data_IF_200098260072
#
_entry.id   IF_200098260072
#
_cell.length_a   1.000
_cell.length_b   1.000
_cell.length_c   1.000
_cell.angle_alpha   90.00
_cell.angle_beta   90.00
_cell.angle_gamma   90.00
#
_symmetry.space_group_name_H-M   'P 1'
#
loop_
_entity.id
_entity.type
_entity.pdbx_description
1 polymer ?
#
# COMPACT_ATOMS: atom_id res chain seq x y z
N UNK A 1 -4.18 -30.52 -3.47
CA UNK A 1 -3.85 -29.92 -2.53
C UNK A 1 -5.18 -28.80 -2.10
N UNK A 2 -5.69 -28.92 -1.11
CA UNK A 2 -6.72 -27.26 -0.83
C UNK A 2 -6.16 -26.88 -0.18
N UNK A 3 -5.46 -25.34 -0.80
CA UNK A 3 -4.73 -24.36 -0.14
C UNK A 3 -5.68 -23.40 0.67
N UNK A 4 -5.22 -23.61 1.91
CA UNK A 4 -5.93 -23.13 3.11
C UNK A 4 -5.78 -20.95 2.95
N UNK A 5 -6.84 -20.45 2.61
CA UNK A 5 -6.60 -19.48 2.60
C UNK A 5 -6.80 -18.56 3.58
N UNK A 6 -6.40 -17.49 4.42
CA UNK A 6 -7.02 -16.82 5.54
C UNK A 6 -8.21 -16.51 4.94
N UNK A 7 -9.58 -16.69 5.72
CA UNK A 7 -10.66 -16.12 5.64
C UNK A 7 -11.21 -15.32 7.32
N UNK A 8 -11.25 -14.05 6.62
CA UNK A 8 -11.12 -12.99 7.60
C UNK A 8 -12.56 -12.44 7.36
N UNK A 9 -14.07 -12.84 8.19
CA UNK A 9 -15.29 -12.72 7.62
C UNK A 9 -15.39 -11.17 8.13
N UNK A 10 -16.24 -10.06 7.64
CA UNK A 10 -16.45 -9.10 8.10
C UNK A 10 -17.46 -9.00 9.08
N UNK A 11 -17.77 -9.00 10.44
CA UNK A 11 -18.75 -8.84 11.46
C UNK A 11 -19.83 -7.76 10.61
N UNK A 12 -21.14 -8.50 10.66
CA UNK A 12 -21.98 -7.69 10.58
C UNK A 12 -22.12 -6.19 10.69
N UNK A 13 -22.06 -5.83 12.30
CA UNK A 13 -22.26 -4.36 12.35
C UNK A 13 -21.03 -3.42 11.59
N UNK A 14 -19.83 -3.85 11.52
CA UNK A 14 -18.52 -3.67 10.78
C UNK A 14 -19.03 -3.42 9.23
N UNK A 15 -19.85 -4.42 9.00
CA UNK A 15 -20.36 -4.58 7.67
C UNK A 15 -21.08 -3.06 7.00
N UNK A 16 -22.44 -3.15 7.94
CA UNK A 16 -23.26 -2.04 8.05
C UNK A 16 -22.57 -0.96 8.02
N UNK A 17 -22.13 -0.20 8.82
CA UNK A 17 -20.57 1.25 9.10
C UNK A 17 -20.29 0.97 7.66
N UNK A 18 -19.69 0.42 7.42
CA UNK A 18 -18.65 0.32 5.99
C UNK A 18 -19.25 0.59 5.29
N UNK A 19 -20.63 0.40 4.75
CA UNK A 19 -20.97 0.16 3.64
C UNK A 19 -22.09 2.09 3.36
N UNK A 20 -22.36 2.32 4.90
CA UNK A 20 -22.98 3.76 5.13
C UNK A 20 -21.95 4.48 4.66
N UNK A 21 -20.58 4.32 5.00
CA UNK A 21 -19.72 5.46 5.25
C UNK A 21 -19.12 5.63 3.44
N UNK A 22 -19.57 3.80 2.77
CA UNK A 22 -18.91 4.24 1.42
C UNK A 22 -19.82 4.82 0.44
N UNK A 23 -20.73 5.57 1.05
CA UNK A 23 -21.99 6.08 -0.03
C UNK A 23 -22.42 5.75 -1.53
N UNK A 24 -22.52 5.10 -1.51
CA UNK A 24 -23.08 4.54 -2.85
C UNK A 24 -24.61 5.07 -2.98
N UNK A 25 -24.67 5.57 -3.72
CA UNK A 25 -26.02 5.91 -4.13
C UNK A 25 -27.07 5.27 -5.51
N UNK A 26 -28.03 4.62 -4.24
CA UNK A 26 -29.04 3.52 -4.83
C UNK A 26 -28.62 2.98 -5.94
N UNK A 27 -27.35 1.63 -5.57
CA UNK A 27 -27.17 0.78 -6.62
C UNK A 27 -27.98 -0.25 -7.20
N UNK A 28 -28.25 -0.57 -8.48
CA UNK A 28 -28.93 -1.36 -8.56
C UNK A 28 -28.43 -2.83 -8.50
N UNK A 29 -27.14 -3.20 -8.59
CA UNK A 29 -26.19 -4.13 -8.66
C UNK A 29 -25.01 -4.04 -7.68
N UNK A 30 -24.98 -5.18 -6.55
CA UNK A 30 -24.17 -4.51 -5.36
C UNK A 30 -23.60 -6.11 -5.74
N UNK A 31 -22.13 -5.84 -6.16
CA UNK A 31 -21.70 -7.60 -6.20
C UNK A 31 -20.58 -7.52 -5.71
N UNK A 32 -20.20 -8.85 -4.46
CA UNK A 32 -19.34 -9.58 -3.85
C UNK A 32 -18.74 -10.45 -4.19
N UNK A 33 -17.39 -10.66 -5.06
CA UNK A 33 -16.90 -11.89 -5.89
C UNK A 33 -15.80 -12.92 -4.65
N UNK A 34 -15.92 -12.47 -3.74
CA UNK A 34 -15.01 -13.10 -2.30
C UNK A 34 -16.52 -12.87 -0.78
N UNK A 35 -17.55 -13.60 -1.38
CA UNK A 35 -18.69 -13.04 -0.32
C UNK A 35 -18.76 -13.50 0.84
N UNK A 36 -17.46 -14.95 1.21
CA UNK A 36 -17.50 -15.74 2.52
C UNK A 36 -19.12 -15.52 3.17
N UNK A 37 -19.03 -15.41 4.02
CA UNK A 37 -20.39 -15.10 5.28
C UNK A 37 -21.49 -14.38 4.37
N UNK A 38 -21.45 -13.82 3.34
CA UNK A 38 -22.15 -13.11 2.85
C UNK A 38 -22.73 -11.27 3.26
N UNK A 39 -21.73 -11.24 4.65
CA UNK A 39 -22.63 -9.54 5.57
C UNK A 39 -22.32 -8.39 4.67
N UNK A 40 -21.64 -8.52 3.64
CA UNK A 40 -21.39 -6.89 3.01
C UNK A 40 -22.45 -6.76 2.03
N UNK A 41 -22.76 -8.30 1.78
CA UNK A 41 -23.80 -8.15 0.71
C UNK A 41 -24.80 -7.81 1.90
N UNK A 42 -25.32 -8.53 2.78
CA UNK A 42 -26.39 -8.33 3.49
C UNK A 42 -26.80 -7.04 4.09
N UNK A 43 -25.60 -5.86 4.35
CA UNK A 43 -25.58 -5.15 4.46
C UNK A 43 -25.74 -4.04 3.60
N UNK A 44 -25.41 -4.26 1.91
CA UNK A 44 -26.08 -3.66 1.13
C UNK A 44 -27.36 -3.57 0.69
N UNK A 45 -27.80 -4.99 0.98
CA UNK A 45 -29.42 -5.09 0.96
C UNK A 45 -30.39 -4.68 2.06
N UNK A 46 -29.70 -4.40 3.28
CA UNK A 46 -30.35 -3.94 4.35
C UNK A 46 -30.13 -2.13 3.80
N UNK A 47 -29.41 -1.68 3.32
CA UNK A 47 -29.31 -0.36 3.16
C UNK A 47 -30.12 0.22 1.74
N UNK A 48 -30.13 -0.33 0.90
CA UNK A 48 -30.74 0.10 -0.48
C UNK A 48 -31.21 -0.48 -0.56
N UNK A 49 -32.39 -1.47 0.13
CA UNK A 49 -33.73 -2.12 -0.32
C UNK A 49 -34.49 -2.77 -1.38
N UNK A 50 -33.75 -2.02 -2.88
CA UNK A 50 -33.66 -2.92 -3.97
C UNK A 50 -32.67 -3.43 -4.62
N UNK A 51 -31.90 -3.26 -4.16
CA UNK A 51 -30.60 -3.59 -4.98
C UNK A 51 -30.39 -5.21 -5.07
N UNK A 52 -29.94 -5.49 -6.25
CA UNK A 52 -29.75 -6.87 -6.57
C UNK A 52 -27.89 -7.39 -6.07
N UNK A 53 -28.27 -8.16 -4.75
CA UNK A 53 -27.07 -8.84 -4.46
C UNK A 53 -26.51 -10.05 -5.27
N UNK A 54 -25.24 -10.04 -5.71
CA UNK A 54 -24.43 -11.21 -6.04
C UNK A 54 -23.24 -11.39 -5.56
N UNK A 55 -23.13 -12.52 -5.30
CA UNK A 55 -22.10 -13.18 -4.44
C UNK A 55 -21.29 -14.27 -5.18
N UNK A 56 -20.01 -14.09 -5.10
CA UNK A 56 -18.87 -15.70 -5.63
C UNK A 56 -17.86 -16.27 -4.69
N UNK A 57 -17.99 -16.89 -4.26
CA UNK A 57 -16.85 -18.04 -3.11
C UNK A 57 -16.65 -18.55 -3.74
N UNK A 58 -15.38 -19.08 -3.81
CA UNK A 58 -14.78 -20.43 -3.81
C UNK A 58 -15.30 -21.89 -3.08
N UNK A 59 -15.74 -21.44 -2.22
CA UNK A 59 -16.60 -22.70 -1.23
C UNK A 59 -18.15 -23.10 -1.31
N UNK A 60 -17.94 -24.07 -1.72
CA UNK A 60 -19.38 -24.42 -2.45
C UNK A 60 -20.38 -24.76 -0.97
N UNK A 61 -19.80 -24.85 0.03
CA UNK A 61 -20.68 -25.08 1.39
C UNK A 61 -21.05 -23.55 1.44
N UNK A 62 -20.24 -22.38 1.69
CA UNK A 62 -20.68 -20.96 1.77
C UNK A 62 -22.11 -20.99 0.94
N UNK A 63 -21.36 -21.17 -0.66
CA UNK A 63 -22.64 -20.77 -1.69
C UNK A 63 -24.07 -21.62 -1.58
N UNK A 64 -23.92 -22.82 -0.81
CA UNK A 64 -25.14 -23.27 -0.64
C UNK A 64 -25.91 -23.04 0.61
N UNK A 65 -25.21 -22.70 1.30
CA UNK A 65 -25.90 -22.36 2.99
C UNK A 65 -26.36 -21.07 2.58
N UNK A 66 -25.84 -19.56 1.61
CA UNK A 66 -25.86 -18.41 1.45
C UNK A 66 -27.40 -18.44 0.36
N UNK A 67 -27.43 -19.43 -0.77
CA UNK A 67 -28.70 -19.66 -0.95
C UNK A 67 -30.01 -20.47 -0.35
N UNK A 68 -30.02 -20.64 0.61
CA UNK A 68 -31.01 -21.18 1.63
C UNK A 68 -31.29 -19.67 2.29
N UNK A 69 -30.60 -19.20 2.73
CA UNK A 69 -31.15 -18.01 3.70
C UNK A 69 -31.33 -16.70 2.77
N UNK A 70 -31.05 -16.64 1.74
CA UNK A 70 -31.40 -15.61 0.28
C UNK A 70 -31.35 -16.12 -1.06
N UNK A 71 -32.93 -16.69 -1.23
CA UNK A 71 -32.74 -17.31 -2.04
C UNK A 71 -32.97 -16.28 -3.40
N UNK A 72 -33.15 -15.08 -3.73
CA UNK A 72 -33.57 -14.27 -4.21
C UNK A 72 -32.08 -13.31 -4.20
N UNK A 73 -31.02 -13.87 -3.91
CA UNK A 73 -29.52 -13.01 -4.39
C UNK A 73 -29.21 -14.44 -5.56
N UNK A 74 -28.42 -14.26 -6.53
CA UNK A 74 -27.53 -14.54 -7.34
C UNK A 74 -25.69 -15.05 -7.26
N UNK A 75 -25.79 -15.97 -6.77
CA UNK A 75 -24.71 -16.81 -6.28
C UNK A 75 -24.25 -17.75 -7.03
N UNK A 76 -22.75 -17.88 -7.17
CA UNK A 76 -22.04 -18.76 -7.81
C UNK A 76 -20.94 -19.31 -6.86
N UNK A 77 -20.45 -20.51 -7.58
CA UNK A 77 -19.36 -21.03 -6.71
C UNK A 77 -18.08 -20.66 -8.14
N UNK A 78 -17.22 -20.01 -7.32
CA UNK A 78 -16.22 -19.51 -8.22
C UNK A 78 -15.17 -18.98 -7.64
N UNK A 79 -13.82 -19.87 -8.21
CA UNK A 79 -12.26 -19.10 -7.56
C UNK A 79 -12.01 -17.66 -8.96
N UNK A 80 -11.97 -16.79 -8.42
CA UNK A 80 -11.61 -15.72 -8.96
C UNK A 80 -10.41 -15.61 -9.50
N UNK A 81 -9.29 -16.58 -8.74
CA UNK A 81 -7.81 -16.70 -9.71
C UNK A 81 -8.15 -17.78 -10.90
N UNK A 82 -9.05 -18.34 -10.63
CA UNK A 82 -8.69 -19.27 -11.74
C UNK A 82 -10.03 -18.69 -13.00
N UNK A 83 -9.13 -18.21 -14.08
CA UNK A 83 -10.40 -17.44 -15.43
C UNK A 83 -11.32 -18.90 -15.63
N UNK A 84 -10.94 -19.65 -15.64
CA UNK A 84 -11.74 -20.93 -16.37
C UNK A 84 -13.28 -21.24 -15.63
N UNK A 85 -12.79 -20.87 -14.12
CA UNK A 85 -13.72 -21.27 -12.69
C UNK A 85 -15.34 -19.89 -12.85
N UNK A 86 -14.51 -18.80 -13.22
CA UNK A 86 -15.30 -17.55 -13.19
C UNK A 86 -16.35 -17.83 -14.52
N UNK A 87 -15.56 -18.01 -15.47
CA UNK A 87 -16.55 -18.25 -17.13
C UNK A 87 -17.74 -19.13 -17.25
N UNK A 88 -17.22 -19.75 -16.32
CA UNK A 88 -18.35 -21.10 -16.22
C UNK A 88 -19.99 -20.55 -15.28
N UNK A 89 -19.87 -19.47 -14.73
CA UNK A 89 -20.90 -19.16 -13.58
C UNK A 89 -22.35 -18.47 -14.65
N UNK A 90 -23.43 -18.74 -14.36
CA UNK A 90 -24.30 -17.95 -14.27
C UNK A 90 -24.00 -16.42 -14.15
N UNK A 91 -22.84 -15.62 -13.13
CA UNK A 91 -22.75 -14.22 -13.01
C UNK A 91 -21.57 -13.70 -14.21
N UNK A 92 -20.75 -14.69 -15.11
CA UNK A 92 -20.49 -14.62 -16.09
C UNK A 92 -21.05 -13.89 -17.49
N UNK A 93 -22.17 -15.18 -17.42
CA UNK A 93 -23.24 -14.92 -18.65
C UNK A 93 -23.87 -14.07 -18.60
N UNK A 94 -24.59 -13.45 -17.46
CA UNK A 94 -25.21 -12.56 -17.01
C UNK A 94 -25.20 -10.89 -17.14
N UNK A 95 -23.85 -11.02 -15.97
CA UNK A 95 -22.97 -9.70 -15.62
C UNK A 95 -21.52 -8.97 -16.19
N UNK A 96 -21.81 -8.08 -16.69
CA UNK A 96 -20.11 -7.92 -17.38
C UNK A 96 -19.69 -6.33 -16.47
N UNK A 97 -21.23 -5.95 -15.47
CA UNK A 97 -20.76 -4.08 -14.69
C UNK A 97 -21.87 -4.54 -13.80
N UNK A 98 -21.16 -4.01 -12.73
CA UNK A 98 -22.09 -3.28 -11.42
C UNK A 98 -21.95 -2.39 -11.18
N UNK A 99 -23.18 -1.46 -10.26
CA UNK A 99 -22.84 -0.25 -9.41
C UNK A 99 -21.92 -0.14 -8.59
N UNK A 100 -21.67 -1.36 -7.81
CA UNK A 100 -21.02 -1.16 -6.57
C UNK A 100 -20.20 -2.68 -6.51
N UNK A 101 -18.77 -2.68 -6.23
CA UNK A 101 -18.10 -3.86 -5.87
C UNK A 101 -17.78 -3.90 -4.72
N UNK A 102 -18.17 -4.66 -3.86
CA UNK A 102 -17.44 -5.10 -2.43
C UNK A 102 -16.36 -5.77 -2.25
N UNK A 103 -15.68 -5.54 -1.75
CA UNK A 103 -14.32 -6.63 -1.46
C UNK A 103 -13.72 -6.57 -0.20
N UNK A 104 -13.76 -7.86 0.46
CA UNK A 104 -13.04 -8.39 1.70
C UNK A 104 -12.51 -9.62 0.96
N UNK A 105 -11.18 -9.46 -0.02
CA UNK A 105 -10.20 -10.70 -0.57
C UNK A 105 -9.36 -10.67 0.47
N UNK A 106 -8.86 -12.64 0.41
CA UNK A 106 -8.33 -12.79 1.44
C UNK A 106 -6.66 -12.58 0.75
N UNK A 107 -6.12 -12.11 2.44
CA UNK A 107 -4.86 -11.38 2.44
C UNK A 107 -3.87 -12.49 1.98
N UNK A 108 -3.63 -13.61 2.31
CA UNK A 108 -2.40 -14.70 1.77
C UNK A 108 -3.18 -15.54 1.06
N UNK A 109 -2.84 -16.60 0.46
CA UNK A 109 -2.79 -17.69 0.16
C UNK A 109 -1.76 -18.74 0.41
N UNK A 110 -1.63 -19.83 1.51
CA UNK A 110 -0.80 -20.62 2.08
C UNK A 110 0.89 -19.72 1.99
N UNK A 111 1.31 -20.34 1.68
CA UNK A 111 2.80 -19.70 1.74
C UNK A 111 3.11 -18.48 0.67
N UNK A 112 2.14 -18.43 -0.70
CA UNK A 112 2.34 -17.20 -1.51
C UNK A 112 2.01 -15.87 -0.74
N UNK A 113 3.44 -15.64 -1.10
CA UNK A 113 3.11 -13.73 -0.57
C UNK A 113 2.69 -12.66 -1.67
N UNK A 114 2.91 -13.60 -3.46
CA UNK A 114 2.69 -12.61 -4.20
C UNK A 114 2.03 -13.70 -5.43
N UNK A 115 1.43 -12.86 -6.03
CA UNK A 115 1.12 -13.61 -7.43
C UNK A 115 1.41 -12.95 -8.91
N UNK A 116 1.69 -12.93 -10.22
CA UNK A 116 2.11 -12.80 -11.18
C UNK A 116 0.68 -12.75 -12.18
N UNK A 117 0.08 -11.28 -12.08
CA UNK A 117 -1.29 -11.33 -13.11
C UNK A 117 -1.00 -10.48 -14.39
N UNK A 118 -2.01 -10.60 -15.44
CA UNK A 118 -2.75 -9.68 -16.32
C UNK A 118 -3.46 -9.11 -15.73
N UNK A 119 -3.76 -7.76 -16.13
CA UNK A 119 -4.74 -6.92 -16.09
C UNK A 119 -4.90 -5.54 -17.10
N UNK A 120 -5.75 -5.81 -18.19
CA UNK A 120 -5.42 -4.90 -19.43
C UNK A 120 -4.52 -4.96 -20.23
N UNK A 121 -4.10 -6.24 -20.35
CA UNK A 121 -2.97 -6.25 -21.56
C UNK A 121 -1.36 -6.04 -20.23
N UNK A 122 -1.12 -5.83 -19.41
CA UNK A 122 -0.12 -4.92 -18.82
C UNK A 122 -0.28 -6.42 -18.02
N UNK A 123 1.18 -6.82 -17.33
CA UNK A 123 1.90 -8.04 -16.22
C UNK A 123 1.70 -7.12 -14.91
N UNK A 124 1.39 -7.42 -13.45
CA UNK A 124 2.05 -7.41 -12.72
C UNK A 124 2.01 -8.70 -11.86
N UNK A 125 3.62 -8.37 -10.88
CA UNK A 125 3.76 -8.89 -9.59
C UNK A 125 3.18 -7.82 -8.38
N UNK A 126 2.30 -9.11 -8.14
CA UNK A 126 1.62 -7.81 -6.38
C UNK A 126 1.06 -8.91 -5.48
N UNK A 127 0.94 -8.69 -4.39
CA UNK A 127 0.07 -9.46 -3.07
C UNK A 127 -1.00 -9.93 -3.54
N UNK A 128 -2.07 -11.08 -2.72
CA UNK A 128 -2.81 -11.61 -3.08
C UNK A 128 -3.91 -10.65 -2.78
N UNK A 129 -4.30 -9.86 -2.07
CA UNK A 129 -5.64 -8.95 -2.19
C UNK A 129 -5.38 -7.82 -3.52
N UNK A 130 -4.02 -7.41 -3.56
CA UNK A 130 -3.88 -6.98 -5.05
C UNK A 130 -4.31 -7.28 -6.56
N UNK A 131 -4.38 -8.69 -5.86
CA UNK A 131 -4.67 -9.47 -7.29
C UNK A 131 -5.99 -9.55 -7.21
N UNK A 132 -6.77 -9.86 -6.05
CA UNK A 132 -8.27 -10.07 -6.35
C UNK A 132 -8.99 -8.89 -6.45
N UNK A 133 -8.40 -7.51 -5.83
CA UNK A 133 -8.54 -6.11 -6.05
C UNK A 133 -9.26 -5.89 -7.88
N UNK A 134 -7.33 -6.06 -8.62
CA UNK A 134 -7.11 -5.81 -10.04
C UNK A 134 -8.39 -6.75 -11.04
N UNK A 135 -8.18 -7.88 -10.47
CA UNK A 135 -9.24 -8.98 -11.41
C UNK A 135 -10.66 -8.46 -11.20
N UNK A 136 -11.32 -8.09 -10.06
CA UNK A 136 -12.65 -7.68 -9.79
C UNK A 136 -13.02 -6.42 -10.71
N UNK A 137 -11.91 -5.40 -10.40
CA UNK A 137 -12.60 -4.44 -11.64
C UNK A 137 -12.33 -4.49 -13.04
N UNK A 138 -11.58 -5.51 -13.39
CA UNK A 138 -11.18 -5.62 -15.04
C UNK A 138 -12.47 -6.04 -15.24
N UNK A 139 -13.39 -7.26 -14.37
CA UNK A 139 -14.62 -8.48 -14.61
C UNK A 139 -15.35 -7.28 -14.44
N UNK A 140 -15.66 -6.47 -13.64
CA UNK A 140 -17.00 -6.09 -13.05
C UNK A 140 -16.80 -4.54 -13.29
N UNK A 141 -15.94 -4.07 -13.52
CA UNK A 141 -16.37 -2.24 -14.21
C UNK A 141 -17.08 -1.59 -13.33
N UNK A 142 -17.19 -1.34 -11.86
CA UNK A 142 -17.89 -0.61 -10.72
C UNK A 142 -18.24 0.35 -11.63
N UNK A 143 -19.55 1.15 -11.30
CA UNK A 143 -19.59 2.38 -12.03
C UNK A 143 -19.50 3.31 -10.65
N UNK A 144 -19.97 2.92 -9.35
CA UNK A 144 -19.97 3.78 -8.26
C UNK A 144 -18.84 3.69 -7.48
N UNK A 145 -17.77 2.74 -7.78
CA UNK A 145 -16.93 1.57 -7.55
C UNK A 145 -17.01 0.85 -6.36
N UNK A 146 -15.56 0.59 -6.04
CA UNK A 146 -15.31 -0.26 -5.43
C UNK A 146 -15.18 -0.28 -3.81
N UNK A 147 -15.79 -0.73 -2.48
CA UNK A 147 -15.43 -0.70 -1.18
C UNK A 147 -14.73 -2.10 -0.97
N UNK A 148 -13.51 -1.86 -0.44
CA UNK A 148 -12.32 -2.31 -0.12
C UNK A 148 -11.73 -2.90 1.22
N UNK A 149 -11.52 -3.68 1.51
CA UNK A 149 -11.08 -3.85 3.30
C UNK A 149 -10.01 -4.62 2.54
N UNK A 150 -8.81 -3.92 2.93
CA UNK A 150 -7.51 -5.31 2.65
C UNK A 150 -6.31 -4.49 3.69
N UNK A 151 -5.45 -5.25 3.55
CA UNK A 151 -4.10 -4.90 4.44
C UNK A 151 -3.28 -3.95 4.37
N UNK A 152 -3.26 -2.98 5.67
CA UNK A 152 -2.86 -1.43 5.57
C UNK A 152 -1.39 -1.33 4.39
N UNK A 153 -0.98 -2.49 4.94
CA UNK A 153 0.44 -3.01 3.67
C UNK A 153 0.49 -2.59 2.00
N UNK A 154 -1.31 -3.21 1.51
CA UNK A 154 -1.48 -3.11 0.44
C UNK A 154 -0.96 -1.36 -0.19
N UNK A 155 -1.68 -0.48 0.61
CA UNK A 155 -1.47 0.83 0.30
C UNK A 155 0.10 1.46 0.23
N UNK A 156 0.87 0.26 1.15
CA UNK A 156 2.73 1.03 0.73
C UNK A 156 3.62 0.77 0.70
N UNK A 157 3.10 -1.12 0.14
CA UNK A 157 3.67 -2.19 -0.39
C UNK A 157 4.88 -1.48 -1.62
N UNK A 158 5.75 -2.24 -1.82
CA UNK A 158 7.01 -1.83 -3.12
C UNK A 158 6.74 -3.18 -3.71
N UNK A 159 6.31 -4.00 -2.92
CA UNK A 159 5.36 -5.24 -3.96
C UNK A 159 4.18 -4.83 -4.88
N UNK A 160 3.47 -4.21 -3.87
CA UNK A 160 2.24 -3.56 -4.63
C UNK A 160 2.38 -2.16 -5.37
N UNK A 161 3.41 -1.47 -5.83
CA UNK A 161 3.68 -0.21 -6.10
C UNK A 161 3.30 -0.16 -8.15
N UNK A 162 3.63 -0.96 -8.06
CA UNK A 162 3.38 -0.99 -9.55
C UNK A 162 1.96 -1.16 -9.85
N UNK A 163 1.18 -2.16 -9.50
CA UNK A 163 -0.02 -2.39 -9.49
C UNK A 163 -1.53 -1.44 -9.05
N UNK A 164 -0.59 -0.45 -7.99
CA UNK A 164 -1.56 0.97 -7.37
C UNK A 164 -1.57 1.91 -8.40
N UNK A 165 -0.17 1.81 -8.99
CA UNK A 165 0.18 3.22 -9.67
C UNK A 165 -0.42 2.76 -10.88
N UNK A 166 -0.14 1.76 -11.32
CA UNK A 166 -1.29 1.54 -12.37
C UNK A 166 -2.85 2.25 -12.26
N UNK A 167 -3.32 1.56 -11.03
CA UNK A 167 -4.64 1.60 -10.68
C UNK A 167 -5.06 2.96 -10.57
N UNK A 168 -4.02 3.86 -9.89
CA UNK A 168 -4.65 5.18 -9.40
C UNK A 168 -4.54 6.19 -10.90
N UNK A 169 -4.37 5.55 -12.20
CA UNK A 169 -5.07 6.20 -13.32
C UNK A 169 -6.44 6.02 -13.45
N UNK A 170 -6.92 5.05 -12.92
CA UNK A 170 -8.48 4.64 -13.86
C UNK A 170 -9.05 4.62 -12.57
N UNK A 171 -8.56 4.70 -10.96
CA UNK A 171 -9.49 5.26 -10.16
C UNK A 171 -8.58 6.08 -9.18
N UNK A 172 -9.55 6.94 -8.18
CA UNK A 172 -8.92 7.39 -7.13
C UNK A 172 -9.17 6.76 -5.44
N UNK A 173 -8.29 6.78 -4.96
CA UNK A 173 -8.02 5.39 -3.82
C UNK A 173 -8.58 6.91 -2.55
N UNK A 174 -9.77 6.89 -2.05
CA UNK A 174 -10.62 7.58 -0.56
C UNK A 174 -10.57 6.86 0.31
N UNK A 175 -9.40 7.05 1.54
CA UNK A 175 -9.76 6.57 2.66
C UNK A 175 -10.81 6.45 3.46
N UNK A 176 -11.56 5.60 4.51
CA UNK A 176 -12.63 5.49 4.98
C UNK A 176 -12.50 5.41 6.44
N UNK A 177 -11.62 4.45 6.70
CA UNK A 177 -11.28 4.40 8.35
C UNK A 177 -10.10 2.80 8.33
N UNK A 178 -9.44 3.16 9.26
CA UNK A 178 -8.45 1.87 9.82
C UNK A 178 -9.34 0.94 10.64
N UNK A 179 -9.25 -0.61 10.45
CA UNK A 179 -10.04 -1.23 11.11
C UNK A 179 -8.64 -2.46 12.46
N UNK A 180 -8.98 -1.76 13.36
CA UNK A 180 -8.10 -2.36 14.52
C UNK A 180 -7.81 -3.80 14.27
N UNK A 181 -7.14 -4.52 15.23
CA UNK A 181 -6.08 -5.61 15.12
C UNK A 181 -7.48 -6.68 15.54
N UNK A 182 -8.51 -6.28 17.01
CA UNK A 182 -9.53 -7.02 17.23
C UNK A 182 -11.35 -7.00 16.52
N UNK A 183 -10.58 -6.77 15.26
CA UNK A 183 -12.11 -6.43 14.33
C UNK A 183 -12.05 -7.91 13.68
N UNK A 184 -11.33 -8.84 13.22
CA UNK A 184 -11.10 -10.37 12.77
C UNK A 184 -10.58 -10.41 13.81
N UNK A 185 -11.30 -11.92 13.83
CA UNK A 185 -11.18 -13.26 15.03
C UNK A 185 -9.93 -14.19 14.61
N UNK A 186 -9.20 -13.96 15.39
CA UNK A 186 -7.67 -14.63 14.37
C UNK A 186 -6.53 -13.43 14.38
N UNK A 187 -6.71 -12.46 13.35
CA UNK A 187 -5.99 -11.73 13.00
C UNK A 187 -5.03 -10.91 13.13
N UNK A 188 -4.09 -10.90 13.37
CA UNK A 188 -3.09 -9.80 13.85
C UNK A 188 -2.94 -9.60 13.15
N UNK A 189 -3.48 -8.61 12.16
CA UNK A 189 -3.15 -7.62 10.59
C UNK A 189 -4.23 -6.51 11.16
N UNK A 190 -3.53 -5.35 10.59
CA UNK A 190 -4.01 -3.74 10.93
C UNK A 190 -4.70 -3.81 9.00
N UNK A 191 -5.71 -3.74 9.14
CA UNK A 191 -7.01 -3.71 7.50
C UNK A 191 -6.97 -2.11 7.48
N UNK A 192 -7.06 -1.76 6.67
CA UNK A 192 -7.65 -0.32 5.69
C UNK A 192 -8.87 -0.15 5.15
N UNK A 193 -9.69 0.15 5.54
CA UNK A 193 -10.80 0.44 4.41
C UNK A 193 -11.10 1.88 3.07
N UNK A 194 -10.95 1.35 1.88
CA UNK A 194 -10.86 2.43 1.39
C UNK A 194 -12.02 2.16 0.23
N UNK A 195 -12.29 3.22 -0.53
CA UNK A 195 -13.39 3.41 -1.47
C UNK A 195 -12.26 3.47 -2.76
N UNK A 196 -12.37 2.75 -4.03
CA UNK A 196 -11.73 3.02 -5.18
C UNK A 196 -13.09 3.86 -5.98
N UNK A 197 -13.05 5.15 -6.27
CA UNK A 197 -13.66 5.94 -7.08
C UNK A 197 -13.21 5.84 -8.72
N UNK A 198 -14.17 5.15 -9.96
CA UNK A 198 -13.59 5.30 -10.94
C UNK A 198 -13.50 6.91 -11.26
N UNK A 199 -12.10 7.26 -12.35
CA UNK A 199 -12.19 8.52 -12.70
C UNK A 199 -12.96 8.70 -13.76
N UNK A 200 -13.86 9.75 -13.53
CA UNK A 200 -14.72 10.41 -15.08
C UNK A 200 -13.26 11.20 -15.60
N UNK A 201 -13.05 10.71 -16.69
CA UNK A 201 -12.51 11.34 -18.00
C UNK A 201 -12.25 12.73 -17.48
N UNK A 202 -11.12 13.56 -16.87
CA UNK A 202 -10.81 14.86 -16.41
C UNK A 202 -10.41 15.06 -17.49
N UNK A 203 -10.80 15.95 -18.91
CA UNK A 203 -10.41 17.27 -19.60
C UNK A 203 -9.36 17.92 -18.61
N UNK A 204 -7.69 17.44 -19.11
CA UNK A 204 -7.15 17.99 -18.94
C UNK A 204 -6.81 20.00 -18.52
N UNK A 205 -7.86 20.27 -17.48
CA UNK A 205 -7.18 21.37 -17.19
C UNK A 205 -5.80 21.79 -16.49
N UNK A 206 -4.89 22.29 -17.22
CA UNK A 206 -3.38 22.43 -16.91
C UNK A 206 -3.45 23.65 -16.23
N UNK A 207 -3.87 23.73 -14.64
CA UNK A 207 -4.09 24.78 -13.62
C UNK A 207 -2.48 24.64 -13.96
N UNK A 208 -2.33 26.45 -14.30
CA UNK A 208 -0.66 26.81 -14.54
C UNK A 208 -0.41 27.21 -12.72
N UNK A 209 -0.48 26.84 -12.10
CA UNK A 209 0.24 27.51 -10.58
C UNK A 209 1.70 27.71 -10.73
N UNK A 210 1.88 29.51 -11.20
CA UNK A 210 3.10 30.14 -10.83
C UNK A 210 3.45 29.61 -9.45
N UNK A 211 3.88 29.18 -9.49
CA UNK A 211 5.03 29.43 -7.97
C UNK A 211 6.18 30.32 -7.80
N UNK A 212 6.80 30.58 -6.74
CA UNK A 212 8.04 31.46 -6.85
C UNK A 212 9.45 31.49 -7.29
N UNK A 213 10.15 31.98 -7.86
CA UNK A 213 11.78 31.71 -8.66
C UNK A 213 12.49 30.81 -7.76
N UNK A 214 12.37 30.13 -6.87
CA UNK A 214 13.58 29.17 -6.22
C UNK A 214 13.21 27.81 -6.39
N UNK A 215 13.63 26.99 -7.42
CA UNK A 215 13.72 25.50 -7.99
C UNK A 215 14.47 25.04 -6.50
N UNK A 216 13.89 23.93 -6.05
CA UNK A 216 14.34 23.79 -4.65
C UNK A 216 15.06 22.03 -4.98
N UNK A 217 16.26 22.21 -5.49
CA UNK A 217 16.68 20.92 -5.77
C UNK A 217 17.70 20.01 -4.53
N UNK A 218 17.33 18.31 -4.42
CA UNK A 218 18.13 17.75 -3.58
C UNK A 218 18.08 16.32 -3.84
N UNK A 219 18.77 15.41 -4.01
CA UNK A 219 19.26 14.19 -4.26
C UNK A 219 18.92 13.07 -3.34
N UNK A 220 17.94 12.01 -3.72
CA UNK A 220 17.66 10.67 -2.84
C UNK A 220 18.46 10.09 -3.17
N UNK A 221 19.45 9.38 -1.92
CA UNK A 221 20.54 8.03 -1.75
C UNK A 221 19.32 6.97 -0.94
N UNK A 222 19.50 5.67 -1.51
CA UNK A 222 19.04 4.52 -0.73
C UNK A 222 20.71 4.02 -0.16
N UNK A 223 20.84 3.99 1.23
CA UNK A 223 21.38 2.58 1.67
C UNK A 223 21.47 1.28 0.90
N UNK A 224 23.02 0.62 0.66
CA UNK A 224 22.71 -0.59 0.13
C UNK A 224 22.98 -1.71 0.93
N UNK A 225 23.81 -1.51 2.01
CA UNK A 225 24.91 -2.18 2.82
C UNK A 225 23.77 -3.16 4.18
N UNK A 226 23.72 -4.16 4.36
CA UNK A 226 23.33 -4.70 4.86
C UNK A 226 23.63 -5.15 6.19
N UNK A 227 23.49 -5.18 7.25
CA UNK A 227 24.08 -5.05 8.75
C UNK A 227 24.81 -6.09 9.15
N UNK A 228 23.87 -7.02 8.21
CA UNK A 228 24.57 -8.88 9.05
C UNK A 228 25.56 -9.02 8.07
N UNK A 229 25.78 -8.66 6.72
CA UNK A 229 27.29 -8.37 6.10
C UNK A 229 28.39 -7.93 6.76
N UNK A 230 28.00 -6.63 7.18
CA UNK A 230 28.53 -5.90 7.68
C UNK A 230 29.59 -6.77 8.73
N UNK A 231 28.74 -6.85 9.79
CA UNK A 231 28.89 -7.46 10.68
C UNK A 231 29.69 -8.24 10.80
N UNK A 232 29.68 -9.11 9.33
CA UNK A 232 30.89 -10.60 9.06
C UNK A 232 31.70 -10.43 8.91
N UNK A 233 32.04 -9.04 8.30
CA UNK A 233 33.13 -8.59 7.78
C UNK A 233 33.85 -7.62 8.67
N UNK A 234 34.56 -8.49 9.50
CA UNK A 234 35.58 -7.62 10.87
C UNK A 234 36.72 -7.33 10.49
N UNK A 235 37.46 -7.58 9.20
CA UNK A 235 38.96 -6.63 8.76
C UNK A 235 38.72 -5.52 8.13
N UNK A 236 38.97 -4.11 9.12
CA UNK A 236 39.07 -3.43 8.66
C UNK A 236 40.28 -3.05 8.04
N UNK A 237 40.63 -2.64 6.98
CA UNK A 237 41.98 -2.67 6.22
C UNK A 237 41.95 -0.85 5.55
N UNK A 238 42.82 -0.32 5.08
CA UNK A 238 42.66 0.78 5.12
C UNK A 238 41.78 2.02 4.39
N UNK A 239 40.99 1.16 3.36
CA UNK A 239 39.90 1.19 2.44
C UNK A 239 38.63 1.32 3.09
N UNK A 240 38.58 1.26 4.83
CA UNK A 240 37.08 0.99 5.43
C UNK A 240 36.80 2.67 5.65
N UNK A 241 35.50 3.13 5.11
CA UNK A 241 34.79 3.53 5.55
C UNK A 241 33.89 3.98 6.63
N UNK A 242 33.63 4.84 7.63
CA UNK A 242 32.63 4.87 8.79
C UNK A 242 30.87 3.83 7.58
N UNK A 243 30.49 3.18 8.77
CA UNK A 243 29.44 2.58 8.76
C UNK A 243 27.98 3.10 9.05
N UNK A 244 26.94 3.80 8.72
CA UNK A 244 25.93 4.11 9.56
C UNK A 244 24.83 3.46 9.58
N UNK A 245 23.84 3.13 10.49
CA UNK A 245 22.98 2.30 10.80
C UNK A 245 21.57 2.83 11.46
N UNK A 246 20.39 2.70 11.40
CA UNK A 246 19.10 3.37 12.26
C UNK A 246 19.78 3.60 13.71
N UNK A 247 20.27 2.42 14.08
CA UNK A 247 20.43 3.07 15.52
C UNK A 247 21.61 4.09 16.15
N UNK A 248 22.50 4.18 15.14
CA UNK A 248 23.41 5.07 15.21
C UNK A 248 22.99 6.43 15.35
N UNK A 249 21.56 6.67 14.61
CA UNK A 249 21.21 8.21 14.65
C UNK A 249 20.71 9.14 15.49
N UNK A 250 20.47 8.87 16.62
CA UNK A 250 20.75 9.31 17.72
C UNK A 250 21.55 10.17 18.22
N UNK A 251 22.36 9.44 18.34
CA UNK A 251 23.83 9.27 18.68
C UNK A 251 24.79 10.28 17.79
N UNK A 252 24.30 10.18 16.63
CA UNK A 252 25.28 11.44 15.36
C UNK A 252 24.43 12.62 15.14
N UNK A 253 23.00 12.74 15.77
CA UNK A 253 22.61 13.65 15.73
C UNK A 253 23.03 14.43 17.31
N UNK A 254 23.66 14.34 18.11
CA UNK A 254 23.72 14.73 19.32
C UNK A 254 25.58 14.59 19.70
N UNK A 255 26.24 13.86 19.14
CA UNK A 255 27.48 14.02 19.53
C UNK A 255 28.66 13.95 18.34
N UNK A 256 27.51 13.92 16.82
CA UNK A 256 28.07 13.48 15.77
C UNK A 256 28.20 12.18 15.18
N UNK A 257 29.34 11.95 14.37
CA UNK A 257 29.08 10.90 13.36
C UNK A 257 30.61 9.99 14.85
N UNK A 258 30.65 9.08 15.15
CA UNK A 258 31.12 7.62 15.93
C UNK A 258 31.70 6.89 15.18
N UNK A 259 33.19 7.00 14.77
CA UNK A 259 34.00 6.36 14.14
C UNK A 259 34.31 5.06 14.25
N UNK A 260 33.42 4.35 15.43
CA UNK A 260 33.59 2.89 15.54
C UNK A 260 33.07 1.95 14.88
N UNK A 261 32.23 2.16 14.14
CA UNK A 261 31.70 1.23 13.45
C UNK A 261 32.22 1.49 11.89
N UNK A 262 32.99 0.38 11.28
CA UNK A 262 33.59 0.86 9.78
C UNK A 262 33.30 -0.24 8.96
N UNK A 263 33.01 -0.82 7.49
CA UNK A 263 33.26 -1.35 6.57
C UNK A 263 33.94 -1.00 5.25
N UNK A 264 34.38 -2.46 4.93
CA UNK A 264 34.99 -2.21 3.41
C UNK A 264 34.29 -2.26 2.97
N UNK A 265 32.70 -2.81 2.70
CA UNK A 265 31.36 -3.18 1.95
C UNK A 265 31.32 -2.18 0.75
N UNK A 266 31.19 -2.12 -0.34
CA UNK A 266 31.69 -1.21 -1.48
C UNK A 266 30.11 -1.41 -2.10
N UNK A 267 28.85 -0.93 -1.55
CA UNK A 267 27.47 -0.96 -2.73
C UNK A 267 27.14 0.42 -2.50
N UNK A 268 25.89 0.44 -3.46
CA UNK A 268 25.24 2.09 -3.09
C UNK A 268 25.01 2.36 -1.82
N UNK A 269 24.92 3.66 -1.40
CA UNK A 269 24.88 4.48 -0.33
C UNK A 269 25.68 5.07 0.13
N UNK A 270 27.33 5.14 -0.81
CA UNK A 270 27.88 6.16 0.32
C UNK A 270 27.27 7.76 -0.39
N UNK A 271 27.98 8.03 0.34
CA UNK A 271 27.46 9.91 0.60
C UNK A 271 28.93 10.37 1.39
N UNK A 272 28.70 11.96 1.39
CA UNK A 272 29.45 12.45 1.77
C UNK A 272 29.14 14.03 1.68
N UNK A 273 29.23 14.96 2.57
CA UNK A 273 28.99 16.19 2.79
C UNK A 273 27.25 16.50 3.68
N UNK A 274 26.87 17.81 2.98
CA UNK A 274 25.36 18.09 3.54
C UNK A 274 24.39 17.02 3.69
N UNK A 275 23.45 16.14 4.49
CA UNK A 275 22.42 15.54 4.37
C UNK A 275 21.80 15.66 5.38
N UNK A 276 20.03 14.42 5.17
CA UNK A 276 19.29 14.44 6.12
C UNK A 276 18.98 13.23 5.86
N UNK A 277 19.51 12.15 6.96
CA UNK A 277 19.21 11.02 7.04
C UNK A 277 17.62 10.54 7.55
N UNK A 278 17.18 9.41 7.03
CA UNK A 278 15.82 9.13 7.25
C UNK A 278 15.81 7.63 7.37
N UNK A 279 15.32 7.16 8.53
CA UNK A 279 15.13 5.86 8.84
C UNK A 279 14.33 5.52 8.29
N UNK A 280 14.43 4.23 7.22
CA UNK A 280 13.68 3.77 6.06
C UNK A 280 12.38 2.39 6.91
N UNK A 281 12.62 2.05 7.94
CA UNK A 281 11.64 1.57 9.23
C UNK A 281 11.87 2.01 10.62
N UNK A 282 10.94 1.94 11.17
CA UNK A 282 11.22 2.92 12.69
C UNK A 282 9.72 4.38 12.38
N UNK A 283 9.64 4.85 13.29
CA UNK A 283 9.18 6.32 13.79
C UNK A 283 10.00 6.89 13.33
N UNK A 284 10.17 7.67 12.55
CA UNK A 284 11.02 9.16 12.70
C UNK A 284 10.54 10.06 14.33
N UNK A 285 11.41 9.96 15.10
CA UNK A 285 11.53 11.26 15.84
C UNK A 285 11.82 12.15 15.17
N UNK A 286 10.78 13.38 16.04
CA UNK A 286 11.64 14.49 14.71
C UNK A 286 12.78 15.36 15.24
N UNK A 287 13.63 15.01 16.21
CA UNK A 287 14.91 15.03 16.54
C UNK A 287 15.76 14.14 15.70
N UNK A 288 15.09 13.28 14.65
CA UNK A 288 16.02 12.21 14.33
C UNK A 288 16.48 12.58 12.33
N UNK A 289 15.29 13.89 12.09
CA UNK A 289 15.42 14.39 10.66
C UNK A 289 16.63 15.68 10.15
N UNK A 290 17.57 15.50 11.24
CA UNK A 290 18.46 17.13 10.80
C UNK A 290 18.91 16.81 9.94
N UNK A 291 19.44 17.77 9.65
CA UNK A 291 20.75 18.37 8.52
C UNK A 291 22.24 18.10 9.19
N UNK A 292 22.51 17.20 8.44
CA UNK A 292 24.02 16.78 9.55
C UNK A 292 25.10 17.42 8.30
N UNK A 293 26.31 17.61 8.98
CA UNK A 293 27.17 17.41 7.69
C UNK A 293 28.42 16.07 8.05
N UNK A 294 28.46 16.01 6.67
CA UNK A 294 29.26 14.56 6.83
C UNK A 294 30.86 14.67 6.51
N UNK A 295 32.27 15.02 7.23
CA UNK A 295 32.94 15.89 6.67
C UNK A 295 34.07 13.98 5.93
N UNK A 296 33.56 13.32 6.23
CA UNK A 296 33.99 11.78 5.69
C UNK A 296 32.76 10.91 4.47
N UNK A 297 33.42 10.31 3.75
CA UNK A 297 32.54 9.75 3.21
C UNK A 297 32.32 8.10 4.00
N UNK A 298 30.96 8.20 3.72
CA UNK A 298 30.03 7.09 4.90
C UNK A 298 29.50 6.48 3.87
N UNK A 299 29.26 5.12 4.69
CA UNK A 299 28.24 3.82 3.64
C UNK A 299 26.52 3.86 4.50
N UNK A 300 26.04 4.06 3.72
CA UNK A 300 24.89 3.91 4.79
C UNK A 300 24.09 2.41 4.81
N UNK A 301 23.46 1.97 5.38
CA UNK A 301 23.02 0.74 5.80
C UNK A 301 21.16 0.85 4.67
N UNK A 302 20.86 -0.47 4.21
CA UNK A 302 19.49 -0.64 3.70
C UNK A 302 18.74 -0.25 4.19
N UNK A 303 18.85 0.29 5.34
CA UNK A 303 17.44 0.87 6.62
C UNK A 303 17.39 2.44 6.84
N UNK A 304 18.15 2.99 5.72
CA UNK A 304 18.35 4.62 5.56
C UNK A 304 18.31 4.75 4.50
N UNK A 305 17.37 6.06 4.42
CA UNK A 305 17.69 6.97 3.10
C UNK A 305 18.09 8.54 3.44
N UNK A 306 19.19 8.45 2.05
CA UNK A 306 19.85 10.06 2.60
C UNK A 306 19.12 10.88 1.62
N UNK A 307 18.79 12.52 1.80
CA UNK A 307 18.76 13.30 1.29
C UNK A 307 19.78 14.02 1.25
N UNK A 308 20.13 14.61 0.04
CA UNK A 308 21.73 15.40 -0.44
C UNK A 308 20.81 16.49 -0.94
N UNK A 309 22.18 17.75 -0.69
CA UNK A 309 21.71 18.96 -1.37
C UNK A 309 22.71 20.26 -0.55
N UNK A 310 22.51 21.18 -1.03
CA UNK A 310 23.05 22.88 -0.45
C UNK A 310 22.07 22.65 0.94
N UNK A 311 23.22 23.38 2.32
CA UNK A 311 22.51 23.58 3.29
C UNK A 311 21.15 24.23 3.55
N UNK A 312 21.21 25.11 3.03
CA UNK A 312 20.09 25.95 3.31
C UNK A 312 18.66 25.09 2.73
N UNK A 313 18.51 24.41 1.43
CA UNK A 313 17.81 23.63 0.43
C UNK A 313 17.38 22.23 1.60
N UNK A 314 18.24 22.17 2.38
CA UNK A 314 18.14 20.77 2.98
C UNK A 314 17.13 21.26 4.40
N UNK A 315 17.73 22.56 4.95
CA UNK A 315 16.96 23.29 6.07
C UNK A 315 15.52 23.12 5.77
N UNK A 316 15.45 23.99 4.58
CA UNK A 316 13.45 24.39 4.31
C UNK A 316 13.25 22.64 3.96
N UNK A 317 13.88 21.81 3.21
CA UNK A 317 13.28 20.27 3.23
C UNK A 317 13.12 19.83 4.95
N UNK A 318 14.12 19.58 5.67
CA UNK A 318 13.92 19.50 7.33
C UNK A 318 13.02 20.17 8.16
N UNK A 319 12.64 21.32 7.50
CA UNK A 319 11.64 21.80 8.04
C UNK A 319 9.82 21.22 7.19
N UNK A 320 9.93 21.25 5.92
CA UNK A 320 8.41 20.53 5.43
C UNK A 320 8.40 18.97 6.29
N UNK A 321 9.78 18.55 6.23
CA UNK A 321 9.71 16.52 7.08
C UNK A 321 9.39 17.01 8.12
N UNK A 322 9.85 17.64 9.19
CA UNK A 322 9.29 17.64 10.90
C UNK A 322 7.46 18.25 11.12
N UNK A 323 7.17 18.67 9.50
CA UNK A 323 5.40 19.15 10.19
C UNK A 323 4.47 17.91 9.30
N UNK A 324 5.69 17.55 8.47
CA UNK A 324 4.42 16.22 7.75
C UNK A 324 4.88 14.70 7.40
N UNK A 325 5.80 14.31 8.59
CA UNK A 325 6.40 12.91 8.07
C UNK A 325 5.43 12.10 8.46
N UNK A 326 4.16 12.29 9.03
CA UNK A 326 3.37 11.17 9.02
C UNK A 326 2.59 11.28 7.30
N UNK A 327 2.46 11.83 6.80
CA UNK A 327 2.00 11.59 5.05
C UNK A 327 3.05 10.62 4.60
N UNK A 328 4.15 10.20 4.59
CA UNK A 328 4.80 9.44 3.83
C UNK A 328 5.37 7.87 4.88
N UNK A 329 5.79 8.33 6.34
CA UNK A 329 5.94 6.80 6.96
C UNK A 329 4.06 6.66 7.57
N UNK A 330 4.62 5.09 7.16
CA UNK A 330 3.48 4.29 7.15
C UNK A 330 3.16 2.88 7.39
N UNK A 331 2.68 2.34 7.72
CA UNK A 331 2.76 0.81 8.10
C UNK A 331 1.63 0.11 9.12
N UNK A 332 1.48 -0.88 9.18
CA UNK A 332 0.72 -2.29 10.49
C UNK A 332 1.26 -2.38 12.23
N UNK A 333 2.40 -2.21 12.00
CA UNK A 333 3.74 -2.62 12.97
C UNK A 333 4.69 -1.27 12.96
N UNK A 334 5.65 -1.85 12.47
CA UNK A 334 6.81 -0.73 12.08
C UNK A 334 6.69 0.04 11.36
N UNK A 335 6.27 1.22 11.22
CA UNK A 335 6.07 2.15 10.34
C UNK A 335 7.41 2.23 9.27
N UNK A 336 6.92 2.46 8.14
CA UNK A 336 8.45 2.49 7.06
C UNK A 336 7.64 3.78 6.06
N UNK A 337 9.26 3.78 5.60
CA UNK A 337 8.73 4.75 4.03
C UNK A 337 9.25 4.03 2.43
N UNK A 338 9.19 4.32 1.68
CA UNK A 338 9.66 3.41 0.04
C UNK A 338 10.20 4.55 -0.38
N UNK A 339 11.17 4.14 -1.32
CA UNK A 339 12.11 5.23 -2.32
C UNK A 339 10.97 6.14 -3.24
N UNK A 340 9.97 4.90 -3.49
CA UNK A 340 9.12 5.82 -4.41
C UNK A 340 8.07 6.88 -3.55
N UNK A 341 7.47 6.54 -2.60
CA UNK A 341 6.83 7.74 -1.51
C UNK A 341 7.71 8.98 -1.21
N UNK A 342 8.97 8.48 -0.94
CA UNK A 342 9.87 9.57 -0.92
C UNK A 342 10.03 10.43 -1.93
N UNK A 343 10.15 10.13 -3.64
CA UNK A 343 10.53 10.63 -4.13
C UNK A 343 8.85 11.62 -4.71
N UNK A 344 7.52 11.06 -4.34
CA UNK A 344 6.22 11.06 -5.06
C UNK A 344 5.89 12.79 -4.04
N UNK A 345 6.65 12.41 -2.75
CA UNK A 345 6.35 13.48 -1.56
C UNK A 345 7.40 14.90 -2.00
N UNK A 346 8.65 14.48 -3.27
CA UNK A 346 8.76 15.44 -3.11
C UNK A 346 8.48 16.26 -4.19
N UNK A 347 7.97 15.78 -5.39
CA UNK A 347 7.03 16.04 -6.15
C UNK A 347 5.99 17.09 -5.99
N UNK A 348 5.17 16.28 -5.17
CA UNK A 348 4.20 17.24 -4.50
C UNK A 348 4.04 18.48 -3.52
N UNK A 349 6.13 18.54 -3.28
CA UNK A 349 6.17 19.62 -2.56
C UNK A 349 6.98 20.38 -3.35
N UNK A 350 6.89 20.31 -4.36
CA UNK A 350 7.97 21.30 -5.56
C UNK A 350 9.31 20.65 -5.55
N UNK A 351 9.82 19.77 -5.14
CA UNK A 351 11.21 19.87 -4.47
C UNK A 351 11.75 18.66 -5.91
N UNK A 352 12.86 19.31 -6.59
CA UNK A 352 13.18 18.77 -7.77
C UNK A 352 14.21 17.53 -7.57
N UNK A 353 14.20 16.61 -8.10
CA UNK A 353 15.59 15.60 -7.88
C UNK A 353 16.43 16.05 -9.08
N UNK A 354 18.12 15.39 -9.01
CA UNK A 354 18.77 15.46 -9.81
C UNK A 354 18.50 14.31 -10.37
#
# INVERSE_FOLDING_TARGET
MIIELDQYFTPEKTASYLLAEASFTDPEYCLDPTCGSGNLLSAANKIHGSTKCIGLDRDRKIITKLRKENPHWLLSVADMQREGSYIRTLVASNFKACDALLLNPPFSQGKNKYLDISYKNSQFKCSVAMSYIMRSLELFSPTQGALVIAPESLLYSELDEQARDYLTKEYDFKSICDLENKTFKGAKVHASVFKLLPRLEKLETKAIIRTSDKEIRASIVRGGAQVHVVNRSKNYGADSVPFIHTKMLPNLFEQGLDDKQRTVVKVCGRIKGYCILLPRVGLPKIALSKTVKLDDEVQLSDCIFAIQGEYHVLKEIEMRISLNWQEFYKGTGARYITLSKLKKWFITKQIFTF
#
